data_IF_857178246006
#
_entry.id   IF_857178246006
#
_cell.length_a   1.000
_cell.length_b   1.000
_cell.length_c   1.000
_cell.angle_alpha   90.00
_cell.angle_beta   90.00
_cell.angle_gamma   90.00
#
_symmetry.space_group_name_H-M   'P 1'
#
loop_
_entity.id
_entity.type
_entity.pdbx_description
1 polymer ?
#
# COMPACT_ATOMS: atom_id res chain seq x y z
N UNK A 1 -19.29 -8.48 3.36
CA UNK A 1 -18.09 -8.90 3.94
C UNK A 1 -18.46 -10.18 4.82
N UNK A 2 -17.80 -11.27 4.56
CA UNK A 2 -18.52 -12.45 4.78
C UNK A 2 -17.60 -13.02 5.19
N UNK A 3 -17.28 -12.98 7.02
CA UNK A 3 -16.45 -13.91 8.01
C UNK A 3 -16.91 -14.58 8.64
N UNK A 4 -17.00 -15.89 8.61
CA UNK A 4 -17.76 -16.82 9.68
C UNK A 4 -17.05 -16.83 10.92
N UNK A 5 -17.99 -15.49 11.90
CA UNK A 5 -17.22 -15.89 13.39
C UNK A 5 -17.24 -16.72 14.27
N UNK A 6 -17.44 -18.08 13.20
CA UNK A 6 -18.04 -19.38 13.75
C UNK A 6 -16.77 -20.15 13.84
N UNK A 7 -15.98 -19.80 13.17
CA UNK A 7 -14.30 -20.68 12.17
C UNK A 7 -13.90 -19.87 13.16
N UNK A 8 -13.23 -19.13 13.76
CA UNK A 8 -12.53 -18.40 13.99
C UNK A 8 -11.87 -19.35 14.99
N UNK A 9 -10.73 -19.70 15.19
CA UNK A 9 -9.96 -20.38 16.85
C UNK A 9 -9.62 -19.47 17.68
N UNK A 10 -10.68 -19.06 18.44
CA UNK A 10 -10.17 -17.89 19.75
C UNK A 10 -9.50 -19.05 20.63
N UNK A 11 -9.74 -20.04 20.58
CA UNK A 11 -9.36 -21.09 21.69
C UNK A 11 -8.27 -21.21 21.94
N UNK A 12 -7.24 -21.23 20.96
CA UNK A 12 -5.67 -21.49 20.37
C UNK A 12 -4.95 -20.47 21.16
N UNK A 13 -5.40 -19.50 21.01
CA UNK A 13 -4.64 -18.08 21.71
C UNK A 13 -5.61 -17.42 23.33
N UNK A 14 -6.34 -18.56 23.66
CA UNK A 14 -6.84 -18.01 24.94
C UNK A 14 -7.93 -17.18 24.93
N UNK A 15 -8.56 -16.84 23.88
CA UNK A 15 -9.73 -15.95 23.84
C UNK A 15 -9.51 -14.74 22.70
N UNK A 16 -8.22 -14.80 22.44
CA UNK A 16 -8.02 -13.80 21.53
C UNK A 16 -7.31 -14.05 20.32
N UNK A 17 -7.19 -13.60 19.27
CA UNK A 17 -6.65 -13.80 17.73
C UNK A 17 -5.65 -12.62 17.52
N UNK A 18 -4.59 -12.76 17.17
CA UNK A 18 -3.85 -11.57 16.28
C UNK A 18 -4.74 -11.01 15.34
N UNK A 19 -4.23 -9.46 14.95
CA UNK A 19 -5.62 -9.11 14.31
C UNK A 19 -4.62 -7.97 13.29
N UNK A 20 -3.98 -8.37 12.32
CA UNK A 20 -2.91 -7.73 11.49
C UNK A 20 -3.97 -6.75 10.57
N UNK A 21 -3.58 -5.29 10.88
CA UNK A 21 -4.56 -3.84 10.17
C UNK A 21 -3.34 -3.72 8.90
N UNK A 22 -3.87 -3.58 7.96
CA UNK A 22 -3.31 -3.25 6.82
C UNK A 22 -4.27 -1.69 5.78
N UNK A 23 -3.58 -1.15 5.36
CA UNK A 23 -4.17 -0.03 5.28
C UNK A 23 -4.90 -0.53 3.51
N UNK A 24 -6.55 -0.65 3.52
CA UNK A 24 -6.98 -1.07 2.09
C UNK A 24 -6.34 0.09 0.74
N UNK A 25 -5.66 0.96 1.00
CA UNK A 25 -5.40 1.53 -0.27
C UNK A 25 -3.99 1.43 -0.21
N UNK A 26 -3.01 1.90 0.36
CA UNK A 26 -1.84 1.47 0.48
C UNK A 26 -1.11 0.10 0.26
N UNK A 27 -2.05 -0.69 1.05
CA UNK A 27 -1.28 -2.35 1.51
C UNK A 27 -0.15 -2.04 2.12
N UNK A 28 0.06 -1.17 3.21
CA UNK A 28 1.08 -1.16 4.12
C UNK A 28 0.33 -1.27 5.31
N UNK A 29 1.45 -2.54 6.05
CA UNK A 29 0.62 -2.75 7.06
C UNK A 29 0.69 -1.75 8.51
N UNK A 30 -0.47 -1.17 9.16
CA UNK A 30 -0.78 -0.24 9.82
C UNK A 30 -0.60 -0.38 11.23
N UNK A 31 -0.78 -1.72 11.97
CA UNK A 31 -0.47 -2.27 13.29
C UNK A 31 -0.72 -3.53 13.60
N UNK A 32 -0.25 -4.17 14.73
CA UNK A 32 -1.23 -5.38 14.98
C UNK A 32 -1.68 -5.00 16.55
N UNK A 33 -3.27 -5.72 16.46
CA UNK A 33 -3.21 -5.89 17.85
C UNK A 33 -4.57 -7.01 18.19
N UNK A 34 -4.84 -7.08 19.21
CA UNK A 34 -5.54 -8.17 19.42
C UNK A 34 -7.03 -8.11 19.24
N UNK A 35 -8.10 -9.05 19.02
CA UNK A 35 -9.53 -9.41 18.92
C UNK A 35 -9.90 -10.87 19.87
N UNK A 36 -10.88 -9.86 20.21
CA UNK A 36 -11.59 -11.58 21.12
C UNK A 36 -12.92 -11.60 20.02
N UNK A 37 -13.94 -12.65 20.00
CA UNK A 37 -14.90 -12.42 19.64
C UNK A 37 -15.98 -11.38 19.79
N UNK A 38 -15.73 -10.59 20.78
CA UNK A 38 -17.10 -9.61 21.19
C UNK A 38 -16.38 -8.06 20.48
N UNK A 39 -14.68 -7.97 20.04
CA UNK A 39 -14.41 -7.05 19.37
C UNK A 39 -14.43 -7.52 18.27
N UNK A 40 -14.21 -8.65 17.45
CA UNK A 40 -15.02 -8.67 16.39
C UNK A 40 -15.92 -8.48 15.98
N UNK A 41 -17.21 -9.36 16.39
CA UNK A 41 -18.35 -8.17 16.37
C UNK A 41 -18.68 -6.84 16.78
N UNK A 42 -18.10 -6.08 17.74
CA UNK A 42 -18.34 -4.96 17.00
C UNK A 42 -17.84 -4.55 16.38
N UNK A 43 -16.51 -4.36 15.82
CA UNK A 43 -16.04 -4.51 14.71
C UNK A 43 -16.67 -4.17 13.40
N UNK A 44 -17.36 -5.51 13.44
CA UNK A 44 -18.10 -5.76 11.59
C UNK A 44 -19.67 -4.86 12.24
N UNK A 45 -19.92 -4.28 13.35
CA UNK A 45 -21.23 -3.58 14.34
C UNK A 45 -20.88 -2.45 13.64
N UNK A 46 -20.18 -2.13 14.36
CA UNK A 46 -19.58 -0.33 13.85
C UNK A 46 -18.78 -0.05 12.86
N UNK A 47 -18.31 -0.65 11.71
CA UNK A 47 -17.43 -0.60 10.81
C UNK A 47 -16.27 0.20 11.56
N UNK A 48 -15.96 -0.39 12.49
CA UNK A 48 -14.48 1.04 13.13
C UNK A 48 -13.99 -0.33 13.70
N UNK A 49 -12.68 -0.33 13.72
CA UNK A 49 -11.42 -1.74 14.33
C UNK A 49 -11.32 -1.67 16.14
N UNK A 50 -11.77 -2.35 16.67
CA UNK A 50 -12.20 -2.51 17.77
C UNK A 50 -11.41 -3.63 17.79
N UNK A 51 -10.29 -3.18 19.03
CA UNK A 51 -9.41 -4.44 19.63
C UNK A 51 -10.14 -4.88 21.14
N UNK A 52 -9.55 -5.79 22.07
CA UNK A 52 -9.15 -5.96 23.29
C UNK A 52 -8.12 -5.95 23.77
N UNK A 53 -8.37 -4.83 24.61
CA UNK A 53 -6.77 -4.64 25.09
C UNK A 53 -6.44 -5.32 26.14
N UNK A 54 -5.58 -6.16 26.12
CA UNK A 54 -5.21 -7.23 27.08
C UNK A 54 -4.65 -7.09 28.37
N UNK A 55 -4.37 -5.22 28.87
CA UNK A 55 -4.08 -4.73 30.08
C UNK A 55 -4.91 -4.39 30.63
N UNK A 56 -6.17 -3.61 29.63
CA UNK A 56 -6.78 -3.08 30.50
C UNK A 56 -8.52 -3.76 30.38
N UNK A 57 -8.59 -5.59 30.27
CA UNK A 57 -9.08 -6.09 30.15
C UNK A 57 -10.55 -5.49 29.54
N UNK A 58 -10.55 -4.86 28.59
CA UNK A 58 -11.70 -4.35 27.94
C UNK A 58 -11.67 -4.14 26.44
N UNK A 59 -12.82 -4.16 25.46
CA UNK A 59 -12.84 -3.74 24.68
C UNK A 59 -12.17 -1.77 24.58
N UNK A 60 -11.67 -1.80 23.29
CA UNK A 60 -11.00 -0.50 22.99
C UNK A 60 -11.05 -0.20 21.38
N UNK A 61 -11.62 0.74 21.00
CA UNK A 61 -12.27 1.04 19.57
C UNK A 61 -10.58 2.03 19.02
N UNK A 62 -10.22 1.81 18.27
CA UNK A 62 -9.00 2.43 18.01
C UNK A 62 -9.38 3.92 17.56
N UNK A 63 -9.02 4.89 17.79
CA UNK A 63 -9.10 6.51 18.17
C UNK A 63 -10.16 6.92 19.10
N UNK A 64 -10.34 5.84 20.00
CA UNK A 64 -11.55 6.35 21.12
C UNK A 64 -11.22 7.73 21.82
N UNK A 65 -9.82 7.78 22.07
CA UNK A 65 -9.38 9.26 22.97
C UNK A 65 -8.71 10.29 21.67
N UNK A 66 -8.22 9.59 20.49
CA UNK A 66 -7.49 10.45 19.56
C UNK A 66 -8.49 11.17 18.48
N UNK A 67 -9.37 10.52 18.26
CA UNK A 67 -10.00 10.45 17.11
C UNK A 67 -9.34 9.78 15.77
N UNK A 68 -7.61 9.45 15.50
CA UNK A 68 -7.77 8.71 14.62
C UNK A 68 -7.99 6.93 14.36
N UNK A 69 -9.30 7.01 14.08
CA UNK A 69 -10.47 5.95 13.89
C UNK A 69 -9.67 5.15 12.64
N UNK A 70 -10.17 3.99 12.68
CA UNK A 70 -9.71 3.25 11.55
C UNK A 70 -10.94 2.45 11.28
N UNK A 71 -11.35 3.06 10.14
CA UNK A 71 -12.78 2.39 9.15
C UNK A 71 -12.07 0.68 8.96
N UNK A 72 -13.46 0.26 9.03
CA UNK A 72 -13.16 -1.41 8.31
C UNK A 72 -13.60 -1.62 6.55
N UNK A 73 -12.49 -2.09 6.11
CA UNK A 73 -13.06 -2.24 4.60
C UNK A 73 -13.37 -3.66 4.55
N UNK A 74 -12.64 -4.34 4.97
CA UNK A 74 -12.76 -5.83 4.77
C UNK A 74 -12.12 -6.69 5.69
N UNK A 75 -12.53 -8.30 6.18
CA UNK A 75 -11.44 -8.84 7.21
C UNK A 75 -11.63 -10.27 6.41
N UNK A 76 -10.69 -10.94 6.35
CA UNK A 76 -10.52 -12.39 6.70
C UNK A 76 -9.58 -12.97 7.88
N UNK A 77 -9.98 -14.14 7.66
CA UNK A 77 -8.94 -15.10 8.35
C UNK A 77 -7.70 -15.63 7.67
N UNK A 78 -6.65 -15.78 8.20
CA UNK A 78 -6.30 -17.25 7.50
C UNK A 78 -6.50 -18.56 7.87
N UNK A 79 -5.28 -19.62 6.97
CA UNK A 79 -5.60 -21.05 6.68
C UNK A 79 -5.98 -21.77 7.47
N UNK A 80 -5.75 -21.50 9.11
CA UNK A 80 -5.54 -22.62 10.35
C UNK A 80 -6.63 -21.65 11.20
N UNK A 81 -7.51 -20.63 10.71
CA UNK A 81 -8.23 -19.29 10.88
C UNK A 81 -8.06 -18.85 12.85
N UNK A 82 -6.63 -18.61 12.79
CA UNK A 82 -6.08 -18.12 14.48
C UNK A 82 -5.74 -16.67 14.27
N UNK A 83 -5.56 -16.19 12.82
CA UNK A 83 -5.24 -14.74 12.96
C UNK A 83 -6.06 -14.44 11.86
N UNK A 84 -6.48 -12.62 12.14
CA UNK A 84 -7.22 -11.89 10.86
C UNK A 84 -5.94 -10.87 10.24
N UNK A 85 -6.85 -10.62 9.07
CA UNK A 85 -6.35 -9.86 7.93
C UNK A 85 -7.62 -8.41 8.28
N UNK A 86 -7.24 -7.53 8.56
CA UNK A 86 -8.00 -6.28 8.71
C UNK A 86 -7.99 -5.47 7.97
N UNK A 87 -8.63 -4.92 6.23
CA UNK A 87 -8.07 -4.29 5.89
C UNK A 87 -8.95 -2.85 6.36
N UNK A 88 -8.23 -1.67 6.76
CA UNK A 88 -8.99 -0.78 6.92
C UNK A 88 -8.14 0.43 6.60
N UNK A 89 -8.72 1.77 6.34
CA UNK A 89 -8.35 3.27 5.96
C UNK A 89 -8.64 3.92 7.21
N UNK A 90 -7.14 4.66 7.56
CA UNK A 90 -7.13 5.64 8.79
C UNK A 90 -7.58 7.13 8.63
N UNK A 91 -7.90 7.46 9.90
CA UNK A 91 -8.14 8.51 9.76
C UNK A 91 -7.07 9.25 10.69
N UNK A 92 -5.89 9.85 9.81
CA UNK A 92 -4.78 10.04 10.55
C UNK A 92 -3.81 9.09 10.77
N UNK A 93 -3.13 9.66 11.36
CA UNK A 93 -1.78 8.47 12.11
C UNK A 93 -2.04 7.73 12.53
N UNK A 94 -1.79 6.63 12.84
CA UNK A 94 -2.28 5.31 13.76
C UNK A 94 -1.18 5.09 14.68
N UNK A 95 -0.10 5.52 14.86
CA UNK A 95 0.98 4.95 16.11
C UNK A 95 0.21 6.33 17.12
N UNK A 96 0.97 6.00 18.18
CA UNK A 96 0.63 6.83 19.42
C UNK A 96 1.55 8.30 19.49
N UNK A 97 2.94 7.73 18.30
CA UNK A 97 3.82 8.95 18.55
C UNK A 97 3.72 9.70 17.24
N UNK A 98 2.70 9.79 16.30
CA UNK A 98 2.37 10.43 15.40
C UNK A 98 3.11 9.83 13.87
N UNK A 99 3.37 8.72 13.88
CA UNK A 99 3.68 8.12 12.56
C UNK A 99 2.62 7.53 12.04
N UNK A 100 2.58 7.08 10.74
CA UNK A 100 1.78 6.52 10.45
C UNK A 100 1.36 5.27 10.35
N UNK A 101 2.14 4.31 10.65
CA UNK A 101 2.69 3.02 10.97
C UNK A 101 3.06 2.73 12.31
N UNK A 102 3.15 1.33 13.20
CA UNK A 102 3.36 1.54 14.21
C UNK A 102 5.09 0.87 14.02
N UNK A 103 5.42 0.84 12.73
CA UNK A 103 6.55 0.68 12.35
C UNK A 103 7.72 1.68 11.98
N UNK A 104 7.07 3.39 11.94
CA UNK A 104 7.49 4.60 11.38
C UNK A 104 7.30 4.84 9.65
N UNK A 105 6.59 3.69 9.15
CA UNK A 105 6.75 3.83 7.57
C UNK A 105 5.76 4.83 7.18
N UNK A 106 6.15 5.27 6.55
CA UNK A 106 5.27 6.10 5.53
C UNK A 106 3.71 5.14 4.89
N UNK A 107 2.73 6.01 5.23
CA UNK A 107 1.43 4.76 4.85
C UNK A 107 1.21 5.67 3.02
N UNK A 108 2.19 5.39 2.25
CA UNK A 108 1.87 5.48 0.28
C UNK A 108 1.75 4.11 -0.14
N UNK A 109 1.04 4.40 -1.21
CA UNK A 109 0.91 3.37 -2.14
C UNK A 109 2.33 3.22 -2.69
N UNK A 110 2.35 1.50 -2.57
CA UNK A 110 3.74 0.81 -3.25
C UNK A 110 3.28 1.03 -4.51
N UNK A 111 2.56 1.77 -5.35
CA UNK A 111 2.21 2.07 -6.87
C UNK A 111 3.26 2.92 -6.97
N UNK A 112 4.69 3.17 -6.96
CA UNK A 112 5.60 3.72 -6.89
C UNK A 112 5.05 3.94 -8.89
N UNK A 113 4.77 3.00 -9.88
CA UNK A 113 4.47 3.38 -11.24
C UNK A 113 3.54 4.25 -11.31
N UNK A 114 2.35 4.09 -10.67
CA UNK A 114 1.04 5.24 -10.85
C UNK A 114 1.71 6.46 -10.56
N UNK A 115 2.53 6.29 -9.24
CA UNK A 115 3.19 7.99 -8.96
C UNK A 115 3.90 8.72 -10.20
N UNK A 116 5.03 8.03 -10.72
CA UNK A 116 5.86 8.00 -12.02
C UNK A 116 4.60 8.38 -12.91
N UNK A 117 3.55 7.83 -13.25
CA UNK A 117 2.72 8.45 -14.22
C UNK A 117 2.33 9.75 -14.25
N UNK A 118 1.44 9.80 -12.48
CA UNK A 118 0.97 11.25 -12.55
C UNK A 118 2.30 12.04 -12.52
N UNK A 119 3.38 12.02 -12.02
CA UNK A 119 4.36 12.99 -11.97
C UNK A 119 4.75 13.47 -13.63
N UNK A 120 4.77 12.64 -14.47
CA UNK A 120 5.05 12.72 -15.99
C UNK A 120 3.86 13.24 -16.59
N UNK A 121 2.65 13.13 -16.10
CA UNK A 121 1.76 14.27 -16.57
C UNK A 121 1.92 15.60 -15.98
N UNK A 122 2.33 15.64 -15.06
CA UNK A 122 2.19 16.85 -14.42
C UNK A 122 3.20 17.95 -14.98
N UNK A 123 4.09 17.34 -15.81
CA UNK A 123 5.21 18.11 -16.83
C UNK A 123 4.92 18.08 -17.95
N UNK A 124 3.86 17.87 -18.29
CA UNK A 124 3.26 18.10 -19.81
C UNK A 124 2.92 19.54 -19.80
N UNK A 125 3.55 20.23 -20.44
CA UNK A 125 3.15 21.57 -21.05
C UNK A 125 3.95 22.87 -19.91
N UNK A 126 4.83 21.84 -18.68
CA UNK A 126 5.77 22.48 -18.16
C UNK A 126 7.14 23.39 -18.70
N UNK A 127 7.87 23.76 -17.92
CA UNK A 127 9.16 24.40 -18.41
C UNK A 127 10.48 23.37 -19.06
N UNK A 128 10.30 23.02 -20.96
CA UNK A 128 11.49 22.39 -21.16
C UNK A 128 13.04 22.20 -20.67
N UNK A 129 13.64 23.49 -20.18
CA UNK A 129 14.53 23.92 -19.63
C UNK A 129 15.04 23.38 -18.28
N UNK A 130 13.83 22.92 -17.31
CA UNK A 130 13.59 22.55 -15.61
C UNK A 130 13.52 20.98 -16.06
N UNK A 131 12.31 20.61 -17.10
CA UNK A 131 12.32 19.18 -16.72
C UNK A 131 13.04 18.46 -18.34
N UNK A 132 13.40 17.42 -17.80
CA UNK A 132 13.41 16.21 -19.26
C UNK A 132 12.14 16.01 -19.75
N UNK A 133 11.20 15.48 -19.13
CA UNK A 133 9.61 15.19 -19.44
C UNK A 133 9.16 16.26 -20.36
N UNK A 134 9.34 17.65 -19.76
CA UNK A 134 8.70 18.35 -20.32
C UNK A 134 9.25 19.01 -21.65
N UNK A 135 10.60 18.57 -21.91
CA UNK A 135 11.48 18.49 -22.96
C UNK A 135 11.32 17.68 -24.21
N UNK A 136 11.00 16.14 -23.79
CA UNK A 136 10.21 15.38 -24.48
C UNK A 136 9.04 15.93 -25.47
N UNK A 137 7.95 15.75 -24.19
CA UNK A 137 6.21 16.52 -25.05
C UNK A 137 6.90 17.47 -25.76
N UNK A 138 7.98 19.21 -25.53
CA UNK A 138 7.94 19.90 -26.59
C UNK A 138 8.43 19.23 -27.54
N UNK A 139 9.50 18.00 -27.99
CA UNK A 139 10.26 17.96 -29.58
C UNK A 139 8.72 16.60 -29.89
N UNK A 140 7.57 16.48 -28.83
CA UNK A 140 6.65 15.66 -29.68
C UNK A 140 6.57 14.59 -30.02
N UNK A 141 5.56 13.92 -30.24
CA UNK A 141 5.13 12.46 -30.24
C UNK A 141 6.81 11.66 -31.00
N UNK A 142 7.08 12.64 -32.02
CA UNK A 142 7.99 11.37 -33.20
C UNK A 142 9.19 11.33 -32.03
N UNK A 143 9.53 12.05 -31.51
CA UNK A 143 10.96 12.00 -30.42
C UNK A 143 10.31 11.41 -29.67
N UNK A 144 9.20 10.98 -28.74
CA UNK A 144 8.66 10.28 -27.61
C UNK A 144 8.91 8.56 -28.47
N UNK A 145 8.15 8.81 -29.22
CA UNK A 145 8.29 7.30 -29.97
C UNK A 145 9.60 6.55 -30.64
N UNK A 146 10.35 7.95 -30.90
CA UNK A 146 11.91 7.75 -31.31
C UNK A 146 12.82 6.99 -29.95
N UNK A 147 12.83 7.65 -29.26
CA UNK A 147 12.85 7.37 -27.68
C UNK A 147 12.73 5.45 -27.27
N UNK A 148 11.41 5.68 -27.52
CA UNK A 148 10.99 4.00 -26.91
C UNK A 148 11.51 3.10 -28.15
N UNK A 149 11.59 3.19 -28.82
CA UNK A 149 12.11 2.81 -30.03
C UNK A 149 14.32 2.42 -30.01
N UNK A 150 14.66 3.00 -29.68
CA UNK A 150 16.41 3.34 -29.07
C UNK A 150 16.28 2.27 -27.88
N UNK A 151 15.25 2.99 -26.62
CA UNK A 151 15.20 1.83 -25.22
C UNK A 151 15.44 0.48 -25.63
N UNK A 152 14.40 -0.05 -26.66
CA UNK A 152 13.79 -1.31 -26.63
C UNK A 152 14.94 -2.09 -27.37
N UNK A 153 15.75 -0.97 -28.57
CA UNK A 153 16.72 -1.93 -29.56
C UNK A 153 18.01 -1.82 -28.21
N UNK A 154 18.36 -0.93 -27.03
CA UNK A 154 19.52 -1.10 -26.58
C UNK A 154 19.24 -2.16 -25.24
N UNK A 155 17.87 -2.43 -24.73
CA UNK A 155 17.53 -3.59 -24.00
C UNK A 155 17.67 -4.68 -24.54
N UNK A 156 17.42 -4.99 -25.84
CA UNK A 156 17.69 -6.31 -26.14
C UNK A 156 19.18 -6.32 -26.64
N UNK A 157 19.60 -5.25 -26.68
CA UNK A 157 21.17 -6.15 -27.20
C UNK A 157 21.81 -6.35 -25.70
N UNK A 158 21.53 -5.25 -24.78
CA UNK A 158 22.22 -5.52 -23.34
C UNK A 158 21.90 -7.07 -22.68
N UNK A 159 20.33 -7.68 -23.13
CA UNK A 159 19.61 -8.89 -22.77
C UNK A 159 20.75 -10.03 -23.53
N UNK A 160 21.55 -9.64 -24.18
CA UNK A 160 22.26 -10.79 -25.36
C UNK A 160 23.90 -10.51 -25.01
N UNK A 161 24.27 -9.72 -24.29
CA UNK A 161 25.55 -9.31 -23.91
C UNK A 161 25.55 -9.71 -22.31
N UNK A 162 26.45 -10.20 -21.75
CA UNK A 162 26.80 -10.24 -20.49
C UNK A 162 26.39 -9.10 -19.32
N UNK A 163 25.81 -7.84 -19.60
CA UNK A 163 25.71 -6.93 -18.85
C UNK A 163 24.46 -6.55 -18.08
N UNK A 164 24.37 -7.29 -16.63
CA UNK A 164 23.03 -7.08 -15.74
C UNK A 164 22.77 -5.83 -15.62
N UNK A 165 23.78 -5.20 -15.38
CA UNK A 165 23.44 -3.45 -14.87
C UNK A 165 22.61 -2.44 -16.15
N UNK A 166 23.40 -2.76 -17.36
CA UNK A 166 23.01 -1.76 -18.44
C UNK A 166 21.65 -2.49 -18.72
N UNK A 167 21.43 -3.74 -18.61
CA UNK A 167 19.89 -4.43 -18.68
C UNK A 167 19.19 -3.68 -18.52
N UNK A 168 19.47 -3.80 -17.17
CA UNK A 168 18.30 -3.12 -15.96
C UNK A 168 17.63 -1.80 -16.04
N UNK A 169 18.63 -0.80 -16.62
CA UNK A 169 19.04 0.36 -16.95
C UNK A 169 18.12 0.72 -18.14
N UNK A 170 18.03 0.46 -18.97
CA UNK A 170 17.69 -0.19 -20.69
C UNK A 170 16.25 -0.44 -20.52
N UNK A 171 15.87 -1.50 -19.46
CA UNK A 171 14.57 -1.55 -19.17
C UNK A 171 13.91 -0.66 -18.30
N UNK A 172 14.53 0.16 -17.23
CA UNK A 172 14.14 1.20 -16.87
C UNK A 172 13.77 2.27 -17.97
N UNK A 173 14.32 2.56 -18.49
CA UNK A 173 14.24 3.98 -19.36
C UNK A 173 13.29 3.87 -20.66
N UNK A 174 13.18 1.98 -20.84
CA UNK A 174 12.15 2.07 -21.66
C UNK A 174 10.52 1.99 -21.50
N UNK A 175 10.14 1.77 -19.49
CA UNK A 175 9.32 1.61 -18.93
C UNK A 175 9.08 3.02 -18.64
N UNK A 176 9.71 3.93 -18.35
CA UNK A 176 9.82 5.42 -18.65
C UNK A 176 9.23 6.14 -19.75
N UNK A 177 9.90 5.96 -20.95
CA UNK A 177 9.39 6.80 -22.24
C UNK A 177 8.33 5.98 -22.61
N UNK A 178 8.12 4.54 -22.44
CA UNK A 178 6.78 3.89 -22.82
C UNK A 178 5.69 5.00 -21.82
N UNK A 179 5.91 5.07 -20.52
CA UNK A 179 4.73 5.82 -19.89
C UNK A 179 4.75 7.65 -20.29
N UNK A 180 5.31 8.15 -21.28
CA UNK A 180 5.89 9.02 -21.45
C UNK A 180 4.67 9.18 -22.99
N UNK A 181 5.04 7.96 -23.46
CA UNK A 181 4.13 7.59 -25.02
C UNK A 181 2.95 8.00 -24.46
#
# INVERSE_FOLDING_TARGET
MNIEIGKIDFAKGNGLVPAVVQDADTGKVLMLGYMNRESLEKTLQDEKVTFFSRSRQRLWQKGERSGNFLRLVDIRSDCDHDTLLVLARPRGPVCHTGTDTCWAEANRHVNFLGHLERTIHSRKGGDPHISYTAQLFARGLNKIAQKVGEEAVEMIIEAKDDNETLFLNEAADLMYHYLVL
#
